data_IF_885343658236
#
_entry.id   IF_885343658236
#
_cell.length_a   1.000
_cell.length_b   1.000
_cell.length_c   1.000
_cell.angle_alpha   90.00
_cell.angle_beta   90.00
_cell.angle_gamma   90.00
#
_symmetry.space_group_name_H-M   'P 1'
#
loop_
_entity.id
_entity.type
_entity.pdbx_description
1 polymer ?
#
# COMPACT_ATOMS: atom_id res chain seq x y z
N UNK A 1 0.09 14.28 6.44
CA UNK A 1 1.13 13.02 6.92
C UNK A 1 1.93 12.76 6.14
N UNK A 2 2.27 13.58 4.79
CA UNK A 2 3.49 13.45 3.68
C UNK A 2 5.06 14.38 4.19
N UNK A 3 4.62 15.62 4.79
CA UNK A 3 5.41 16.55 5.40
C UNK A 3 6.62 15.79 6.76
N UNK A 4 5.49 14.75 7.63
CA UNK A 4 6.07 14.41 8.35
C UNK A 4 7.56 13.25 8.11
N UNK A 5 6.69 12.72 7.27
CA UNK A 5 7.14 11.80 6.18
C UNK A 5 9.05 12.55 6.41
N UNK A 6 8.44 13.34 5.32
CA UNK A 6 10.09 13.93 4.53
C UNK A 6 10.50 14.12 5.49
N UNK A 7 10.33 15.25 6.57
CA UNK A 7 10.76 15.11 8.08
C UNK A 7 11.96 14.41 8.43
N UNK A 8 11.21 12.90 8.74
CA UNK A 8 12.21 12.21 9.03
C UNK A 8 13.06 11.46 8.42
N UNK A 9 12.88 11.68 6.64
CA UNK A 9 13.45 11.10 5.78
C UNK A 9 15.00 12.38 5.62
N UNK A 10 14.67 13.78 5.44
CA UNK A 10 15.56 14.48 5.04
C UNK A 10 16.52 15.00 6.29
N UNK A 11 16.08 15.24 7.00
CA UNK A 11 16.25 15.92 8.22
C UNK A 11 17.04 14.76 9.53
N UNK A 12 15.86 14.01 9.81
CA UNK A 12 16.31 12.93 10.66
C UNK A 12 17.02 11.58 10.22
N UNK A 13 17.20 11.29 8.86
CA UNK A 13 17.80 10.39 8.47
C UNK A 13 17.52 9.28 8.00
N UNK A 14 15.98 8.87 8.46
CA UNK A 14 15.33 7.63 8.48
C UNK A 14 15.26 6.61 7.12
N UNK A 15 15.69 5.87 6.77
CA UNK A 15 15.63 4.76 5.91
C UNK A 15 13.94 4.77 5.55
N UNK A 16 13.31 4.73 4.31
CA UNK A 16 11.80 4.41 3.72
C UNK A 16 11.82 2.86 3.83
N UNK A 17 11.08 2.74 4.91
CA UNK A 17 10.55 1.19 5.63
C UNK A 17 10.03 0.63 3.88
N UNK A 18 10.56 -0.68 2.89
CA UNK A 18 10.44 -0.92 2.16
C UNK A 18 9.09 -1.51 2.12
N UNK A 19 8.26 -1.71 2.83
CA UNK A 19 6.93 -2.24 3.27
C UNK A 19 6.34 -1.51 2.99
N UNK A 20 6.85 0.53 3.61
CA UNK A 20 5.66 1.67 3.26
C UNK A 20 5.61 1.83 1.73
N UNK A 21 6.55 1.73 1.19
CA UNK A 21 6.25 1.95 -0.15
C UNK A 21 5.37 1.03 -0.80
N UNK A 22 5.67 0.39 -0.66
CA UNK A 22 4.67 -0.97 -1.38
C UNK A 22 3.03 -0.57 -1.30
N UNK A 23 3.19 -0.38 0.11
CA UNK A 23 1.61 -0.07 0.77
C UNK A 23 0.65 1.13 0.01
N UNK A 24 1.60 2.38 -0.09
CA UNK A 24 1.16 3.36 -1.19
C UNK A 24 1.56 3.33 -2.34
N UNK A 25 1.93 2.05 -2.91
CA UNK A 25 2.06 1.95 -4.60
C UNK A 25 0.46 1.00 -5.00
N UNK A 26 0.04 0.01 -3.64
CA UNK A 26 -1.14 -0.64 -4.05
C UNK A 26 -2.38 0.54 -3.93
N UNK A 27 -2.03 1.48 -2.77
CA UNK A 27 -3.18 2.75 -2.39
C UNK A 27 -3.46 3.51 -3.66
N UNK A 28 -2.12 3.94 -4.59
CA UNK A 28 -2.85 4.12 -6.04
C UNK A 28 -2.90 3.18 -6.68
N UNK A 29 -2.63 2.40 -6.87
CA UNK A 29 -3.36 1.01 -7.86
C UNK A 29 -4.25 1.08 -7.67
N UNK A 30 -4.85 0.80 -6.28
CA UNK A 30 -6.80 0.71 -6.12
C UNK A 30 -7.42 2.09 -6.71
N UNK A 31 -6.72 3.27 -6.92
CA UNK A 31 -7.04 4.66 -7.04
C UNK A 31 -7.45 5.02 -8.40
N UNK A 32 -6.41 4.77 -9.07
CA UNK A 32 -6.52 4.26 -10.75
C UNK A 32 -7.20 3.34 -11.30
N UNK A 33 -7.23 1.95 -10.55
CA UNK A 33 -8.79 0.82 -10.79
C UNK A 33 -9.81 2.02 -10.59
N UNK A 34 -10.41 2.27 -9.97
CA UNK A 34 -11.45 3.17 -9.63
C UNK A 34 -11.37 4.29 -10.46
N UNK A 35 -10.47 4.90 -11.02
CA UNK A 35 -10.65 6.25 -11.43
C UNK A 35 -10.83 5.48 -13.23
N UNK A 36 -10.62 4.46 -13.77
CA UNK A 36 -10.30 3.96 -15.06
C UNK A 36 -12.27 3.05 -15.04
N UNK A 37 -12.53 2.78 -13.82
CA UNK A 37 -13.80 2.02 -13.93
C UNK A 37 -14.90 3.11 -14.40
N UNK A 38 -14.32 4.21 -13.34
CA UNK A 38 -15.72 5.22 -13.62
C UNK A 38 -15.41 5.99 -14.58
N UNK A 39 -14.68 6.17 -15.48
CA UNK A 39 -14.66 7.04 -17.37
C UNK A 39 -15.00 5.71 -17.72
N UNK A 40 -14.59 4.12 -17.54
CA UNK A 40 -15.00 3.79 -18.60
C UNK A 40 -16.22 3.28 -18.81
N UNK A 41 -17.19 3.17 -17.15
CA UNK A 41 -18.27 3.28 -17.46
C UNK A 41 -19.40 2.28 -17.85
N UNK A 42 -18.65 0.92 -17.72
CA UNK A 42 -19.39 -0.58 -18.45
C UNK A 42 -20.81 -1.04 -18.29
N UNK A 43 -21.68 -0.60 -19.16
CA UNK A 43 -22.61 -0.91 -18.76
C UNK A 43 -23.03 -2.41 -18.80
N UNK A 44 -22.32 -3.45 -18.40
CA UNK A 44 -22.93 -4.74 -18.06
C UNK A 44 -22.17 -5.32 -16.78
N UNK A 45 -22.75 -5.89 -16.36
CA UNK A 45 -22.69 -6.71 -15.04
C UNK A 45 -21.30 -7.43 -14.39
N UNK A 46 -20.82 -7.72 -16.41
CA UNK A 46 -19.06 -8.61 -16.45
C UNK A 46 -18.35 -7.44 -16.33
N UNK A 47 -18.73 -6.23 -16.71
CA UNK A 47 -17.58 -4.94 -16.57
C UNK A 47 -17.54 -4.72 -15.38
N UNK A 48 -18.26 -4.49 -14.40
CA UNK A 48 -18.25 -3.88 -12.75
C UNK A 48 -17.69 -5.36 -12.01
N UNK A 49 -17.98 -6.35 -12.06
CA UNK A 49 -17.61 -7.56 -11.81
C UNK A 49 -15.70 -7.76 -12.09
N UNK A 50 -15.24 -7.42 -13.05
CA UNK A 50 -14.16 -7.64 -13.29
C UNK A 50 -13.20 -6.43 -12.82
N UNK A 51 -13.57 -5.09 -13.16
CA UNK A 51 -12.74 -3.96 -12.41
C UNK A 51 -13.30 -4.22 -10.92
N UNK A 52 -14.47 -4.79 -9.86
CA UNK A 52 -14.49 -5.06 -8.90
C UNK A 52 -13.34 -6.20 -8.36
N UNK A 53 -13.51 -7.14 -9.07
CA UNK A 53 -12.07 -8.39 -8.81
C UNK A 53 -11.05 -7.50 -9.17
N UNK A 54 -10.59 -7.12 -9.63
CA UNK A 54 -9.16 -6.05 -9.88
C UNK A 54 -9.14 -5.15 -8.40
N UNK A 55 -9.83 -4.36 -8.24
CA UNK A 55 -9.63 -3.28 -7.25
C UNK A 55 -9.68 -4.10 -5.74
N UNK A 56 -10.74 -5.17 -5.18
CA UNK A 56 -10.78 -5.84 -4.14
C UNK A 56 -9.19 -6.75 -4.10
N UNK A 57 -8.60 -7.35 -5.54
CA UNK A 57 -7.34 -7.82 -4.52
C UNK A 57 -6.39 -6.75 -4.84
N UNK A 58 -6.51 -5.89 -5.35
CA UNK A 58 -5.27 -5.29 -4.60
C UNK A 58 -5.53 -4.29 -3.55
N UNK A 59 -7.26 -4.06 -3.14
CA UNK A 59 -7.43 -3.90 -1.76
C UNK A 59 -6.65 -4.97 -0.78
N UNK A 60 -7.10 -6.08 -0.90
CA UNK A 60 -6.28 -7.18 -0.17
C UNK A 60 -5.07 -7.65 -0.09
N UNK A 61 -4.60 -7.18 -1.27
CA UNK A 61 -3.06 -6.78 -1.05
C UNK A 61 -2.58 -5.83 -0.01
N UNK A 62 -2.90 -4.60 0.15
CA UNK A 62 -3.15 -3.56 0.29
C UNK A 62 -3.49 -3.65 1.74
N UNK A 63 -4.17 -4.60 2.61
CA UNK A 63 -4.70 -4.66 3.66
C UNK A 63 -3.33 -6.32 4.11
N UNK A 64 -2.93 -7.02 3.26
CA UNK A 64 -1.96 -7.88 3.87
C UNK A 64 -0.43 -7.07 4.12
N UNK A 65 -0.20 -6.22 3.34
CA UNK A 65 0.80 -5.13 3.94
C UNK A 65 0.76 -4.30 4.84
N UNK A 66 -0.33 -3.93 5.03
CA UNK A 66 -0.85 -3.28 6.30
C UNK A 66 -0.39 -3.91 7.52
N UNK A 67 -1.10 -5.08 7.75
CA UNK A 67 -1.26 -6.04 8.29
C UNK A 67 0.04 -6.60 9.31
N UNK A 68 1.08 -6.79 8.32
CA UNK A 68 2.38 -6.74 8.12
C UNK A 68 2.93 -6.11 9.04
N UNK A 69 3.07 -4.77 8.42
CA UNK A 69 3.53 -3.41 9.03
C UNK A 69 3.42 -3.17 10.04
N UNK A 70 1.66 -3.47 10.99
CA UNK A 70 1.29 -3.70 12.19
C UNK A 70 1.99 -4.52 13.09
N UNK A 71 1.94 -5.25 12.70
CA UNK A 71 2.62 -6.08 13.24
C UNK A 71 4.22 -6.05 13.43
N UNK A 72 4.80 -5.62 12.74
CA UNK A 72 6.27 -4.99 12.89
C UNK A 72 6.16 -4.11 13.91
N UNK A 73 5.66 -3.06 14.06
CA UNK A 73 5.29 -1.73 14.68
C UNK A 73 5.27 -2.21 16.16
N UNK A 74 4.71 -3.57 16.47
CA UNK A 74 4.43 -4.24 18.06
C UNK A 74 5.36 -4.94 18.73
N UNK A 75 6.49 -5.42 17.34
CA UNK A 75 7.56 -5.66 18.28
C UNK A 75 8.80 -4.78 19.38
N UNK A 76 8.85 -5.29 20.18
CA UNK A 76 9.94 -4.30 20.75
C UNK A 76 11.27 -4.15 19.43
N UNK A 77 12.04 -3.03 19.97
CA UNK A 77 12.89 -2.39 18.63
C UNK A 77 14.32 -3.41 19.02
N UNK A 78 14.82 -3.92 19.79
CA UNK A 78 15.54 -4.64 19.83
C UNK A 78 15.54 -6.03 19.12
N UNK A 79 14.33 -6.13 18.85
CA UNK A 79 14.00 -7.56 18.36
C UNK A 79 13.20 -7.32 16.85
N UNK A 80 12.78 -6.01 15.72
CA UNK A 80 12.29 -6.33 14.74
C UNK A 80 13.56 -7.11 13.43
N UNK A 81 12.75 -7.70 13.04
CA UNK A 81 13.44 -8.10 12.04
C UNK A 81 13.39 -7.35 10.86
N UNK A 82 14.09 -7.68 9.96
CA UNK A 82 14.33 -6.35 8.59
C UNK A 82 12.88 -6.29 8.14
N UNK A 83 12.49 -4.96 7.91
CA UNK A 83 11.31 -4.82 6.92
C UNK A 83 11.19 -5.33 5.24
N UNK A 84 12.06 -5.98 5.11
CA UNK A 84 12.01 -6.36 3.80
C UNK A 84 13.54 -7.20 3.34
N UNK A 85 13.87 -7.89 2.42
CA UNK A 85 15.04 -8.42 1.71
C UNK A 85 16.59 -7.26 2.27
N UNK A 86 17.42 -7.29 2.72
CA UNK A 86 18.80 -6.44 2.06
C UNK A 86 19.19 -6.21 0.88
N UNK A 87 18.36 -5.30 0.15
CA UNK A 87 18.59 -4.63 -0.48
C UNK A 87 20.08 -3.73 -1.04
#
# INVERSE_FOLDING_TARGET
MLAFGYYLQLVVGLDPCPLCIIQRLLLFAVGVAFLVAALHHPAGRLGARLYGGVIALLAALGIAVAGRHVWLQHIPADQRPACGPAL
#
